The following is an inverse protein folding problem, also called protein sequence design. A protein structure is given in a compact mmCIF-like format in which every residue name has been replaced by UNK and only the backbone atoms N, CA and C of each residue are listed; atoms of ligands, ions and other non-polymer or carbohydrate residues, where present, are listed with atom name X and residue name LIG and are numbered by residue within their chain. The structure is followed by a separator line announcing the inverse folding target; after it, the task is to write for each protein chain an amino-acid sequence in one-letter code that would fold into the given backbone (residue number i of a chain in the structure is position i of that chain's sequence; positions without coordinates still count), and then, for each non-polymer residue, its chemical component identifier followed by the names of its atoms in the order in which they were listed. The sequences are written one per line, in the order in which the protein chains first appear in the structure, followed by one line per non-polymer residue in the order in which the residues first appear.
data_IF_178063710392
#
_entry.id   IF_178063710392
#
_cell.length_a   1.000
_cell.length_b   1.000
_cell.length_c   1.000
_cell.angle_alpha   90.00
_cell.angle_beta   90.00
_cell.angle_gamma   90.00
#
_symmetry.space_group_name_H-M   'P 1'
#
loop_
_entity.id
_entity.type
_entity.pdbx_description
1 polymer ?
#
# COMPACT_ATOMS: atom_id res chain seq x y z
N UNK A 1 -21.03 -1.56 14.46
CA UNK A 1 -20.53 -2.26 13.73
C UNK A 1 -20.31 -2.94 12.16
N UNK A 2 -21.44 -2.39 11.57
CA UNK A 2 -21.38 -2.50 10.36
C UNK A 2 -21.43 -1.34 9.40
N UNK A 3 -21.18 -0.70 9.89
CA UNK A 3 -20.17 0.32 9.33
C UNK A 3 -18.75 0.62 9.08
N UNK A 4 -18.29 -0.20 10.26
CA UNK A 4 -16.82 -0.64 10.00
C UNK A 4 -16.60 -1.37 9.09
N UNK A 5 -17.19 -2.48 9.18
CA UNK A 5 -17.43 -3.60 7.99
C UNK A 5 -17.19 -2.83 6.58
N UNK A 6 -18.48 -2.20 6.41
CA UNK A 6 -18.18 -1.45 5.55
C UNK A 6 -17.13 -1.04 4.64
N UNK A 7 -16.49 -0.02 5.32
CA UNK A 7 -15.16 1.04 5.66
C UNK A 7 -14.09 -0.20 5.09
N UNK A 8 -13.90 -1.17 6.07
CA UNK A 8 -13.24 -2.35 6.11
C UNK A 8 -12.94 -3.38 4.31
N UNK A 9 -14.22 -3.07 3.98
CA UNK A 9 -15.24 -3.79 2.49
C UNK A 9 -14.04 -3.02 1.40
N UNK A 10 -14.62 -1.61 1.70
CA UNK A 10 -14.57 -0.52 0.70
C UNK A 10 -12.92 -0.37 0.20
N UNK A 11 -12.34 -0.79 1.51
CA UNK A 11 -10.86 -0.23 1.62
C UNK A 11 -9.96 -1.55 0.85
N UNK A 12 -10.31 -2.55 1.12
CA UNK A 12 -9.79 -4.16 0.81
C UNK A 12 -10.19 -3.64 -0.88
N UNK A 13 -11.55 -3.67 -1.19
CA UNK A 13 -11.82 -3.28 -2.80
C UNK A 13 -10.81 -2.49 -3.65
N UNK A 14 -10.53 -1.30 -2.96
CA UNK A 14 -9.86 -0.66 -3.42
C UNK A 14 -8.33 -0.88 -3.61
N UNK A 15 -7.62 -1.26 -2.60
CA UNK A 15 -6.08 -1.78 -2.57
C UNK A 15 -6.31 -3.09 -3.54
N UNK A 16 -7.31 -3.88 -3.48
CA UNK A 16 -7.29 -5.61 -4.43
C UNK A 16 -7.71 -5.13 -5.82
N UNK A 17 -8.62 -4.82 -5.98
CA UNK A 17 -9.00 -4.39 -7.30
C UNK A 17 -8.24 -3.57 -8.28
N UNK A 18 -8.02 -2.36 -7.63
CA UNK A 18 -7.02 -1.23 -8.11
C UNK A 18 -6.13 -1.12 -8.15
N UNK A 19 -5.70 -2.04 -7.45
CA UNK A 19 -3.88 -2.07 -6.97
C UNK A 19 -3.23 -0.32 -6.33
N UNK A 20 -3.87 0.02 -5.55
CA UNK A 20 -4.75 1.56 -4.70
C UNK A 20 -3.54 1.65 -3.69
N UNK A 21 -2.16 1.34 -3.73
CA UNK A 21 -1.45 1.68 -2.70
C UNK A 21 -1.30 3.11 -2.07
N UNK A 22 -0.50 3.62 -0.80
CA UNK A 22 -0.18 4.69 -0.57
C UNK A 22 0.38 5.71 -1.46
N UNK A 23 1.48 4.74 -2.12
CA UNK A 23 2.28 5.13 -3.31
C UNK A 23 1.32 6.16 -4.60
N UNK A 24 0.17 5.60 -4.75
CA UNK A 24 -1.10 6.18 -5.81
C UNK A 24 -1.05 7.76 -4.99
N UNK A 25 -2.03 7.51 -3.31
CA UNK A 25 -2.16 8.44 -3.13
C UNK A 25 -1.22 9.24 -3.04
N UNK A 26 0.39 9.39 -2.56
CA UNK A 26 1.13 10.40 -2.33
C UNK A 26 1.24 11.02 -3.55
N UNK A 27 1.06 10.57 -5.02
CA UNK A 27 1.42 11.16 -6.41
C UNK A 27 0.17 11.42 -6.77
N UNK A 28 -1.17 11.69 -5.97
CA UNK A 28 -2.11 12.13 -6.19
C UNK A 28 -2.49 13.45 -5.00
N UNK A 29 -1.58 13.45 -3.85
CA UNK A 29 -1.10 15.00 -2.86
C UNK A 29 -0.34 15.19 -3.34
N UNK A 30 0.73 14.90 -4.25
CA UNK A 30 1.84 15.79 -4.83
C UNK A 30 1.46 16.78 -5.74
N UNK A 31 0.28 15.93 -6.70
CA UNK A 31 -0.33 16.70 -7.48
C UNK A 31 -1.09 17.68 -7.38
N UNK A 32 -2.15 17.72 -6.19
CA UNK A 32 -2.60 18.60 -5.64
C UNK A 32 -1.99 19.56 -5.33
N UNK A 33 -0.92 19.50 -4.19
CA UNK A 33 0.40 20.76 -3.94
C UNK A 33 0.52 21.62 -5.08
N UNK A 34 0.83 20.52 -6.10
CA UNK A 34 1.53 21.56 -7.00
C UNK A 34 0.24 22.67 -7.75
N UNK A 35 -0.95 22.34 -8.12
CA UNK A 35 -2.25 23.30 -8.28
C UNK A 35 -2.49 23.91 -6.99
N UNK A 36 -2.26 23.64 -5.94
CA UNK A 36 -2.79 24.43 -4.90
C UNK A 36 -2.35 24.51 -3.93
N UNK A 37 -0.77 25.41 -3.56
CA UNK A 37 -0.03 25.21 -2.80
C UNK A 37 0.13 25.65 -1.26
N UNK A 38 -0.79 26.63 -1.61
CA UNK A 38 -1.04 27.35 0.05
C UNK A 38 -2.69 26.65 0.52
N UNK A 39 -3.08 26.28 -0.24
CA UNK A 39 -4.20 25.87 0.68
C UNK A 39 -4.11 23.84 1.32
N UNK A 40 -3.03 22.98 0.30
CA UNK A 40 -2.93 21.90 0.42
C UNK A 40 -1.48 21.32 1.11
N UNK A 41 -0.97 22.49 0.91
CA UNK A 41 0.73 22.00 1.53
C UNK A 41 0.46 21.94 3.01
N UNK A 42 -0.26 22.41 4.20
CA UNK A 42 -0.35 22.29 5.32
C UNK A 42 -0.97 21.29 5.69
N UNK A 43 -1.84 20.27 4.59
CA UNK A 43 -2.55 19.16 5.18
C UNK A 43 -1.85 18.21 4.14
N UNK A 44 -1.64 17.93 3.34
CA UNK A 44 -1.66 16.59 2.54
C UNK A 44 0.23 16.70 2.48
N UNK A 45 0.86 18.04 2.73
CA UNK A 45 2.28 17.23 2.53
C UNK A 45 2.91 16.41 3.66
N UNK A 46 4.37 15.95 3.38
CA UNK A 46 4.29 14.46 3.78
C UNK A 46 4.97 14.78 5.14
N UNK A 47 5.16 16.21 5.61
CA UNK A 47 5.72 17.11 6.72
C UNK A 47 4.41 17.60 7.38
N UNK A 48 3.17 17.62 6.89
CA UNK A 48 2.23 18.56 7.38
C UNK A 48 1.93 17.88 9.08
N UNK A 49 1.74 18.62 9.82
CA UNK A 49 1.41 18.49 11.25
C UNK A 49 0.31 17.89 11.49
N UNK A 50 -0.69 17.42 10.76
CA UNK A 50 -1.71 16.73 10.29
C UNK A 50 -1.34 14.91 10.51
N UNK A 51 -0.06 14.52 9.67
CA UNK A 51 0.39 13.53 9.68
C UNK A 51 1.13 12.87 11.27
N UNK A 52 0.64 11.94 11.53
CA UNK A 52 0.55 11.60 12.99
C UNK A 52 2.16 10.89 13.30
N UNK A 53 2.40 10.25 11.85
CA UNK A 53 3.70 9.13 12.18
C UNK A 53 4.57 9.55 10.33
N UNK A 54 5.25 11.05 10.41
CA UNK A 54 5.76 10.64 9.43
C UNK A 54 6.62 10.39 8.83
N UNK A 55 7.42 9.74 10.08
CA UNK A 55 8.61 8.86 9.27
C UNK A 55 8.14 7.15 8.90
N UNK A 56 7.10 7.30 9.67
CA UNK A 56 6.16 5.67 8.96
C UNK A 56 5.82 5.59 7.78
N UNK A 57 5.06 7.23 7.22
CA UNK A 57 4.24 7.34 5.84
C UNK A 57 5.39 7.27 5.01
N UNK A 58 6.46 7.70 4.88
CA UNK A 58 7.72 8.23 4.42
C UNK A 58 8.25 7.02 4.05
N UNK A 59 8.21 6.36 4.82
CA UNK A 59 9.15 4.92 4.66
C UNK A 59 8.33 3.81 4.16
N UNK A 60 7.52 3.69 4.17
CA UNK A 60 6.18 2.88 3.27
C UNK A 60 6.22 3.98 1.85
N UNK A 61 6.25 4.84 1.84
CA UNK A 61 5.93 5.06 0.31
C UNK A 61 7.55 5.04 -0.18
N UNK A 62 8.71 5.30 0.65
CA UNK A 62 9.98 4.61 -0.12
C UNK A 62 9.79 3.04 -0.64
N UNK A 63 9.30 2.49 0.46
CA UNK A 63 9.50 0.96 -0.08
C UNK A 63 8.51 0.42 -1.45
N UNK A 64 7.74 1.31 -1.70
CA UNK A 64 6.69 0.96 -2.27
C UNK A 64 7.24 1.53 -4.02
N UNK A 65 7.93 2.63 -3.92
CA UNK A 65 8.69 3.43 -5.37
C UNK A 65 10.14 2.76 -5.87
N UNK A 66 10.48 2.20 -4.64
CA UNK A 66 12.33 1.45 -4.89
C UNK A 66 12.88 0.73 -3.73
N UNK A 67 14.18 0.83 -3.81
CA UNK A 67 14.67 -0.19 -2.96
C UNK A 67 14.89 0.65 -1.36
N UNK A 68 14.44 -0.52 -0.92
CA UNK A 68 14.90 0.05 1.04
C UNK A 68 15.76 0.84 1.47
N UNK A 69 17.15 0.65 0.29
CA UNK A 69 18.26 1.61 0.83
C UNK A 69 18.42 2.56 0.99
N UNK A 70 17.07 3.59 0.29
CA UNK A 70 16.60 5.01 0.83
C UNK A 70 16.28 5.35 1.87
N UNK A 71 15.83 4.05 2.62
CA UNK A 71 15.18 4.30 3.96
C UNK A 71 16.30 5.02 5.28
N UNK A 72 16.28 6.24 5.87
CA UNK A 72 16.78 6.88 6.79
C UNK A 72 16.35 6.02 7.87
N UNK A 73 17.53 5.94 9.09
CA UNK A 73 17.51 5.37 10.40
C UNK A 73 16.15 5.34 10.92
N UNK A 74 15.60 6.55 11.25
CA UNK A 74 14.38 6.85 11.69
C UNK A 74 13.25 6.16 10.89
N UNK A 75 12.98 6.11 9.12
CA UNK A 75 11.90 5.59 8.69
C UNK A 75 11.91 4.10 8.47
N UNK A 76 13.50 3.50 8.32
CA UNK A 76 13.89 1.99 9.32
C UNK A 76 13.25 1.66 10.15
N UNK A 77 13.46 2.18 11.36
CA UNK A 77 12.64 2.00 12.51
C UNK A 77 11.35 1.87 12.17
N UNK A 78 10.52 2.96 11.99
CA UNK A 78 9.24 3.39 12.41
C UNK A 78 8.40 1.87 11.21
N UNK A 79 9.64 1.48 10.05
CA UNK A 79 8.49 0.71 9.25
C UNK A 79 8.84 -0.79 9.27
N UNK A 80 9.87 -1.09 10.67
CA UNK A 80 9.98 -2.38 11.24
C UNK A 80 9.07 -3.45 11.29
N UNK A 81 7.70 -3.19 11.91
CA UNK A 81 7.11 -3.78 12.40
C UNK A 81 6.53 -4.62 10.97
N UNK A 82 6.75 -3.73 10.13
CA UNK A 82 5.69 -4.38 8.82
C UNK A 82 7.01 -5.13 8.00
N UNK A 83 8.07 -5.21 8.39
CA UNK A 83 9.41 -6.02 7.51
C UNK A 83 9.25 -7.63 7.97
N UNK A 84 8.95 -8.38 6.77
CA UNK A 84 8.59 -9.94 6.86
C UNK A 84 10.43 -10.33 8.10
N UNK A 85 10.11 -10.62 8.96
CA UNK A 85 10.80 -11.18 9.77
C UNK A 85 11.51 -12.69 9.38
N UNK A 86 12.51 -12.81 8.72
CA UNK A 86 12.88 -13.70 7.89
C UNK A 86 12.84 -14.98 8.17
N UNK A 87 11.81 -15.44 9.14
CA UNK A 87 11.74 -16.71 9.63
C UNK A 87 10.85 -17.30 8.72
N UNK A 88 11.57 -18.69 8.45
CA UNK A 88 10.88 -19.52 7.22
C UNK A 88 9.38 -19.47 7.59
N UNK A 89 8.21 -19.27 7.28
CA UNK A 89 6.93 -19.83 7.53
C UNK A 89 6.59 -20.83 6.92
N UNK A 90 7.07 -22.15 7.60
CA UNK A 90 6.34 -23.52 7.31
C UNK A 90 5.00 -23.65 7.49
N UNK A 91 4.16 -23.05 6.34
CA UNK A 91 2.65 -23.05 6.63
C UNK A 91 1.51 -23.74 6.10
N UNK A 92 1.70 -25.18 6.93
CA UNK A 92 0.81 -26.07 6.28
C UNK A 92 -0.37 -25.41 5.99
N UNK A 93 -1.40 -26.04 5.13
CA UNK A 93 -2.41 -25.34 4.86
C UNK A 93 -3.87 -25.80 5.66
N UNK A 94 -4.07 -24.49 6.34
CA UNK A 94 -5.25 -24.81 7.41
C UNK A 94 -6.28 -24.59 6.28
N UNK A 95 -7.40 -25.96 6.39
CA UNK A 95 -8.67 -25.47 5.67
C UNK A 95 -9.39 -24.48 6.59
N UNK A 96 -9.15 -23.25 6.44
CA UNK A 96 -9.72 -22.23 6.95
C UNK A 96 -10.79 -21.57 5.70
N UNK A 97 -12.24 -21.40 5.96
CA UNK A 97 -13.18 -21.62 4.91
C UNK A 97 -13.08 -20.30 4.31
N UNK A 98 -12.56 -19.92 3.20
CA UNK A 98 -12.60 -18.90 2.18
C UNK A 98 -13.85 -17.95 2.91
N UNK A 99 -14.12 -16.99 2.93
CA UNK A 99 -15.01 -15.93 2.83
C UNK A 99 -14.86 -14.73 1.66
N UNK A 100 -15.68 -15.05 1.07
CA UNK A 100 -16.17 -14.12 0.49
C UNK A 100 -15.32 -13.03 -0.62
N UNK A 101 -14.34 -12.98 -0.48
CA UNK A 101 -13.20 -12.67 -1.73
C UNK A 101 -12.58 -13.33 -2.29
N UNK A 102 -12.11 -14.55 -2.15
CA UNK A 102 -11.45 -15.59 -2.96
C UNK A 102 -12.53 -16.42 -3.73
N UNK A 103 -13.63 -16.06 -3.97
CA UNK A 103 -14.82 -16.93 -4.92
C UNK A 103 -14.49 -16.76 -6.62
N UNK A 104 -13.13 -15.51 -7.07
CA UNK A 104 -12.89 -15.69 -8.48
C UNK A 104 -11.76 -16.90 -8.59
N UNK A 105 -12.29 -17.40 -9.72
CA UNK A 105 -11.75 -18.26 -10.30
C UNK A 105 -10.26 -17.33 -11.25
N UNK A 106 -9.38 -17.84 -10.71
CA UNK A 106 -7.46 -17.62 -11.18
C UNK A 106 -7.76 -18.56 -12.47
N UNK A 107 -8.69 -18.13 -13.19
CA UNK A 107 -7.88 -18.66 -14.80
C UNK A 107 -8.00 -17.23 -15.97
N UNK A 108 -7.13 -16.70 -15.31
CA UNK A 108 -6.68 -15.98 -16.83
C UNK A 108 -4.95 -15.92 -16.79
N UNK A 109 -4.61 -17.07 -17.35
CA UNK A 109 -3.04 -17.12 -17.45
C UNK A 109 -2.56 -16.18 -18.79
N UNK A 110 -1.96 -15.02 -18.47
CA UNK A 110 -1.63 -14.07 -19.88
C UNK A 110 -0.15 -15.00 -20.26
N UNK A 111 -0.56 -16.16 -21.10
CA UNK A 111 0.45 -16.32 -21.66
C UNK A 111 1.36 -15.28 -22.50
N UNK A 112 3.01 -14.94 -22.35
CA UNK A 112 3.35 -13.75 -22.76
C UNK A 112 3.51 -13.96 -24.58
N UNK A 113 2.90 -13.12 -24.98
CA UNK A 113 2.88 -12.59 -26.84
C UNK A 113 4.35 -12.93 -27.10
N UNK A 114 4.78 -14.08 -27.87
CA UNK A 114 6.14 -14.68 -28.46
C UNK A 114 6.10 -13.51 -29.45
N UNK A 115 7.73 -13.02 -29.43
CA UNK A 115 7.64 -11.96 -30.04
C UNK A 115 7.95 -12.82 -31.88
N UNK A 116 7.06 -12.34 -32.75
CA UNK A 116 7.49 -12.41 -34.15
C UNK A 116 8.04 -11.30 -34.77
N UNK A 117 9.58 -11.34 -35.42
CA UNK A 117 10.77 -11.21 -36.38
C UNK A 117 10.06 -10.54 -37.52
#
# INVERSE_FOLDING_TARGET
MDELKKFESVSKNLQEKNGLTLRHVRVMFDKLISVFPVSCERHLSHNARIVALPNFENGVTKILCGPESDLTPSERAAVRPLMRSNEVINTEPSDEELVFAEAAPATLIFQPLSRAT
#
